data_IF_870001735727
#
_entry.id   IF_870001735727
#
_cell.length_a   1.000
_cell.length_b   1.000
_cell.length_c   1.000
_cell.angle_alpha   90.00
_cell.angle_beta   90.00
_cell.angle_gamma   90.00
#
_symmetry.space_group_name_H-M   'P 1'
#
loop_
_entity.id
_entity.type
_entity.pdbx_description
1 polymer ?
#
# COMPACT_ATOMS: atom_id res chain seq x y z
N UNK A 1 4.78 -20.82 11.57
CA UNK A 1 4.65 -19.20 12.58
C UNK A 1 4.64 -18.19 11.82
N UNK A 2 3.61 -17.41 11.67
CA UNK A 2 3.72 -16.05 11.05
C UNK A 2 5.29 -15.12 11.12
N UNK A 3 5.89 -14.60 10.12
CA UNK A 3 6.60 -13.44 10.74
C UNK A 3 6.03 -11.78 10.96
N UNK A 4 6.08 -11.78 11.99
CA UNK A 4 5.32 -10.05 12.26
C UNK A 4 6.40 -8.90 11.28
N UNK A 5 5.95 -8.38 10.35
CA UNK A 5 6.19 -7.18 9.66
C UNK A 5 6.37 -5.50 10.67
N UNK A 6 7.84 -5.22 10.44
CA UNK A 6 7.70 -3.73 10.90
C UNK A 6 6.63 -2.48 10.33
N UNK A 7 6.57 -3.17 8.70
CA UNK A 7 5.82 -2.20 7.90
C UNK A 7 6.29 -2.56 6.32
N UNK A 8 4.89 -1.71 5.97
CA UNK A 8 4.98 -2.23 4.43
C UNK A 8 4.45 -1.08 3.79
N UNK A 9 5.35 -1.11 2.34
CA UNK A 9 5.57 0.42 1.63
C UNK A 9 4.66 -0.27 0.36
N UNK A 10 3.52 0.58 0.26
CA UNK A 10 2.56 0.49 -1.24
C UNK A 10 3.90 1.33 -2.33
N UNK A 11 3.83 1.75 -3.60
CA UNK A 11 4.57 2.73 -4.47
C UNK A 11 3.99 2.47 -5.79
N UNK A 12 3.47 3.97 -5.61
CA UNK A 12 2.72 4.02 -7.14
C UNK A 12 4.27 4.99 -7.23
N UNK A 13 4.01 5.41 -9.05
CA UNK A 13 4.78 6.40 -9.49
C UNK A 13 3.60 7.73 -9.56
N UNK A 14 4.53 8.87 -9.58
CA UNK A 14 3.47 10.26 -9.17
C UNK A 14 3.69 10.29 -11.10
N UNK A 15 3.90 10.02 -12.11
CA UNK A 15 4.29 10.32 -13.35
C UNK A 15 3.29 9.46 -13.99
N UNK A 16 2.22 8.21 -13.69
CA UNK A 16 1.46 7.25 -14.23
C UNK A 16 0.11 8.20 -13.93
N UNK A 17 -0.37 8.98 -15.23
CA UNK A 17 -1.10 10.00 -14.87
C UNK A 17 -2.52 9.40 -14.50
N UNK A 18 -3.03 8.23 -14.90
CA UNK A 18 -4.59 7.78 -14.16
C UNK A 18 -4.26 6.34 -13.81
N UNK A 19 -5.16 5.56 -13.09
CA UNK A 19 -5.46 4.61 -12.61
C UNK A 19 -6.31 3.72 -13.24
N UNK A 20 -5.17 2.33 -14.14
CA UNK A 20 -5.74 1.49 -15.11
C UNK A 20 -6.68 0.38 -13.82
N UNK A 21 -7.65 -0.05 -14.51
CA UNK A 21 -8.16 -0.93 -13.88
C UNK A 21 -7.46 -1.93 -13.15
N UNK A 22 -6.55 -2.56 -13.43
CA UNK A 22 -5.51 -3.17 -13.09
C UNK A 22 -4.52 -2.73 -11.83
N UNK A 23 -4.17 -1.55 -12.22
CA UNK A 23 -4.06 -0.84 -10.82
C UNK A 23 -4.46 -0.58 -9.57
N UNK A 24 -6.46 0.15 -9.90
CA UNK A 24 -7.39 -0.36 -9.30
C UNK A 24 -7.35 -1.93 -7.96
N UNK A 25 -7.63 -2.88 -9.03
CA UNK A 25 -7.44 -4.19 -8.28
C UNK A 25 -5.92 -4.25 -7.60
N UNK A 26 -5.40 -4.04 -8.08
CA UNK A 26 -4.01 -4.03 -7.17
C UNK A 26 -4.02 -3.65 -5.98
N UNK A 27 -4.41 -2.54 -5.74
CA UNK A 27 -4.84 -1.60 -4.68
C UNK A 27 -5.91 -2.51 -3.55
N UNK A 28 -6.61 -2.78 -4.45
CA UNK A 28 -7.45 -3.57 -3.30
C UNK A 28 -7.08 -4.75 -2.67
N UNK A 29 -6.75 -6.22 -3.64
CA UNK A 29 -5.81 -6.73 -3.29
C UNK A 29 -4.87 -6.47 -1.95
N UNK A 30 -4.00 -5.52 -2.32
CA UNK A 30 -2.85 -5.00 -1.28
C UNK A 30 -3.82 -4.51 0.08
N UNK A 31 -4.93 -3.93 0.35
CA UNK A 31 -5.88 -3.34 1.25
C UNK A 31 -6.41 -4.72 1.84
N UNK A 32 -6.55 -5.52 1.11
CA UNK A 32 -6.86 -6.88 2.02
C UNK A 32 -6.29 -8.06 2.43
N UNK A 33 -4.58 -7.71 2.05
CA UNK A 33 -4.12 -8.29 2.45
C UNK A 33 -3.45 -7.68 3.78
N UNK A 34 -3.21 -6.42 4.34
CA UNK A 34 -3.21 -5.75 5.35
C UNK A 34 -4.50 -5.66 6.43
N UNK A 35 -5.47 -5.65 5.90
CA UNK A 35 -6.62 -5.66 6.80
C UNK A 35 -6.47 -4.49 7.64
N UNK A 36 -7.39 -3.96 8.46
CA UNK A 36 -7.37 -2.95 9.67
C UNK A 36 -6.57 -2.72 10.77
N UNK A 37 -6.19 -3.27 11.14
CA UNK A 37 -5.54 -4.19 12.50
C UNK A 37 -3.40 -3.75 12.41
N UNK A 38 -3.25 -3.82 11.07
CA UNK A 38 -2.33 -3.70 10.99
C UNK A 38 -1.86 -2.23 9.93
N UNK A 39 -2.63 -1.34 9.76
CA UNK A 39 -2.94 -0.27 9.04
C UNK A 39 -1.43 0.84 9.77
N UNK A 40 -1.62 1.13 10.65
CA UNK A 40 -0.42 1.85 11.42
C UNK A 40 0.75 1.74 10.76
N UNK A 41 1.01 0.40 10.20
CA UNK A 41 2.60 -0.02 9.63
C UNK A 41 2.45 0.06 8.25
N UNK A 42 1.21 1.05 7.49
CA UNK A 42 1.47 0.64 6.06
C UNK A 42 1.82 2.39 5.67
N UNK A 43 2.25 2.70 4.75
CA UNK A 43 2.87 3.81 4.33
C UNK A 43 2.33 3.62 2.70
N UNK A 44 1.61 4.26 2.30
CA UNK A 44 1.26 4.66 0.70
C UNK A 44 2.35 5.79 -0.13
N UNK A 45 3.34 5.40 -0.75
CA UNK A 45 3.91 6.28 -0.90
C UNK A 45 4.23 6.58 -2.84
N UNK A 46 4.40 7.60 -3.00
CA UNK A 46 4.50 8.35 -4.25
C UNK A 46 5.94 8.43 -4.49
N UNK A 47 6.22 7.95 -6.23
CA UNK A 47 7.80 8.17 -6.02
C UNK A 47 7.69 9.07 -7.52
N UNK A 48 9.13 9.06 -7.90
CA UNK A 48 9.15 9.78 -9.37
C UNK A 48 8.95 11.23 -9.36
N UNK A 49 9.04 11.95 -8.27
CA UNK A 49 8.54 13.20 -8.17
C UNK A 49 9.46 14.02 -8.98
N UNK A 50 11.07 13.71 -8.73
CA UNK A 50 12.10 14.20 -9.63
C UNK A 50 11.87 14.07 -10.61
N UNK A 51 11.14 13.46 -11.64
CA UNK A 51 10.42 13.58 -12.99
C UNK A 51 9.46 14.33 -13.42
N UNK A 52 9.33 14.91 -12.32
CA UNK A 52 8.45 16.08 -12.60
C UNK A 52 8.39 17.53 -12.84
N UNK A 53 8.30 18.18 -13.57
CA UNK A 53 8.77 19.66 -13.68
C UNK A 53 7.62 20.55 -13.22
N UNK A 54 7.13 21.87 -13.79
CA UNK A 54 6.55 22.38 -12.71
C UNK A 54 4.73 22.28 -13.69
N UNK A 55 4.21 21.33 -12.99
CA UNK A 55 3.51 20.08 -13.57
C UNK A 55 2.10 19.69 -12.45
N UNK A 56 1.55 20.85 -12.79
CA UNK A 56 -0.60 20.88 -12.28
C UNK A 56 -0.66 19.20 -12.61
N UNK A 57 -0.15 18.78 -13.21
CA UNK A 57 -0.85 16.82 -13.98
C UNK A 57 -0.49 16.29 -12.52
N UNK A 58 0.79 16.85 -11.82
CA UNK A 58 1.24 15.72 -10.99
C UNK A 58 0.62 15.62 -9.97
N UNK A 59 -0.11 17.45 -9.28
CA UNK A 59 -1.23 17.38 -7.95
C UNK A 59 -2.15 17.16 -8.41
N UNK A 60 -2.43 17.32 -9.69
CA UNK A 60 -4.23 16.54 -9.60
C UNK A 60 -3.80 14.60 -9.66
N UNK A 61 -3.14 14.42 -10.25
CA UNK A 61 -2.49 12.68 -9.60
C UNK A 61 -2.61 12.30 -8.65
N UNK A 62 -1.89 13.42 -7.95
CA UNK A 62 -1.85 12.82 -6.02
C UNK A 62 -3.02 13.41 -5.55
N UNK A 63 -3.71 14.06 -5.58
CA UNK A 63 -5.11 14.21 -5.32
C UNK A 63 -5.95 13.10 -5.23
N UNK A 64 -6.06 12.31 -6.48
CA UNK A 64 -6.68 11.62 -6.91
C UNK A 64 -6.48 10.14 -6.44
N UNK A 65 -4.79 9.83 -5.96
CA UNK A 65 -4.47 8.87 -5.51
C UNK A 65 -4.66 9.07 -3.95
N UNK A 66 -4.66 9.83 -3.22
CA UNK A 66 -4.93 10.31 -2.27
C UNK A 66 -6.55 9.78 -2.04
N UNK A 67 -7.25 10.18 -2.52
CA UNK A 67 -8.95 9.60 -2.75
C UNK A 67 -9.24 8.47 -2.91
N UNK A 68 -8.40 7.92 -3.88
CA UNK A 68 -8.21 6.54 -3.93
C UNK A 68 -7.82 5.62 -2.69
N UNK A 69 -7.40 6.45 -1.90
CA UNK A 69 -6.41 5.70 -0.59
C UNK A 69 -6.75 6.01 0.77
N UNK A 70 -7.81 6.93 0.95
CA UNK A 70 -8.68 7.17 1.91
C UNK A 70 -8.99 6.16 2.57
N UNK A 71 -9.59 5.21 2.30
CA UNK A 71 -9.77 4.08 3.38
C UNK A 71 -8.79 3.22 4.15
N UNK A 72 -7.48 3.04 3.24
CA UNK A 72 -6.78 2.87 4.44
C UNK A 72 -5.86 4.31 5.27
N UNK A 73 -5.98 5.19 4.38
CA UNK A 73 -5.44 6.35 5.52
C UNK A 73 -5.94 6.83 6.43
N UNK A 74 -7.26 6.29 6.30
CA UNK A 74 -8.92 6.80 7.64
C UNK A 74 -8.62 5.55 8.33
N UNK A 75 -8.17 4.44 7.79
CA UNK A 75 -7.89 3.68 9.53
C UNK A 75 -6.19 3.50 9.28
N UNK A 76 -5.44 4.69 9.13
CA UNK A 76 -3.86 4.70 10.24
C UNK A 76 -2.64 4.87 9.35
N UNK A 77 -3.62 4.43 8.12
CA UNK A 77 -1.83 4.48 6.73
C UNK A 77 -1.43 5.89 6.79
N UNK A 78 -0.02 6.45 6.50
CA UNK A 78 0.41 7.27 6.09
C UNK A 78 0.41 7.59 4.54
N UNK A 79 0.21 8.57 4.14
CA UNK A 79 0.99 8.90 2.79
C UNK A 79 1.98 9.61 2.77
N UNK A 80 3.13 9.50 2.15
CA UNK A 80 4.19 10.00 1.96
C UNK A 80 4.75 10.34 0.38
N UNK A 81 6.21 11.32 0.42
CA UNK A 81 6.28 11.17 -1.43
C UNK A 81 7.73 10.93 -1.06
N UNK A 82 8.59 10.33 -1.75
CA UNK A 82 9.80 9.47 -2.06
C UNK A 82 10.54 11.10 -3.07
N UNK A 83 11.41 11.46 -2.82
CA UNK A 83 11.81 12.69 -3.60
C UNK A 83 13.20 12.02 -4.58
N UNK A 84 13.68 10.79 -4.08
CA UNK A 84 14.75 9.69 -4.73
C UNK A 84 16.13 10.20 -4.05
N UNK A 85 16.18 10.97 -2.42
CA UNK A 85 17.03 11.38 -1.59
C UNK A 85 17.32 10.35 -0.64
N UNK A 86 18.36 10.30 -0.14
CA UNK A 86 18.75 9.34 1.05
C UNK A 86 17.38 10.08 2.08
N UNK A 87 17.17 11.41 2.49
CA UNK A 87 16.65 11.92 3.53
C UNK A 87 15.12 11.86 3.62
N UNK A 88 14.67 11.61 2.14
CA UNK A 88 13.37 10.83 1.93
C UNK A 88 12.65 9.95 2.00
N UNK A 89 14.09 8.97 1.94
CA UNK A 89 14.19 7.39 2.11
C UNK A 89 13.44 7.23 3.91
N UNK A 90 15.31 7.82 4.44
CA UNK A 90 14.83 7.73 5.74
C UNK A 90 13.64 8.11 6.43
N UNK A 91 13.11 9.08 5.94
CA UNK A 91 11.79 9.53 6.82
C UNK A 91 10.78 8.33 6.87
N UNK A 92 10.54 8.13 5.60
CA UNK A 92 9.56 6.67 5.36
C UNK A 92 9.99 5.53 5.89
N UNK A 93 11.02 5.51 6.27
CA UNK A 93 11.65 3.97 7.00
C UNK A 93 11.61 4.23 8.41
N UNK A 94 12.33 5.68 9.19
CA UNK A 94 12.29 5.13 10.55
C UNK A 94 10.97 5.78 11.10
N UNK A 95 10.07 6.33 10.55
CA UNK A 95 8.67 6.97 10.99
C UNK A 95 7.85 5.14 11.38
N UNK A 96 8.75 3.84 11.15
CA UNK A 96 8.05 2.79 10.99
C UNK A 96 7.85 2.50 12.39
N UNK A 97 8.90 2.46 13.03
CA UNK A 97 9.81 2.18 14.48
C UNK A 97 9.97 0.57 14.40
N UNK A 98 9.38 0.35 15.86
CA UNK A 98 10.08 -1.30 15.52
C UNK A 98 9.03 -1.98 16.56
N UNK A 99 7.86 -1.52 16.69
CA UNK A 99 6.93 -2.68 16.24
C UNK A 99 6.55 -3.53 15.24
N UNK A 100 6.12 -4.79 15.67
CA UNK A 100 5.44 -5.76 14.35
C UNK A 100 4.25 -6.13 14.69
N UNK A 101 3.48 -6.35 13.40
CA UNK A 101 2.11 -6.58 13.35
C UNK A 101 1.85 -7.50 12.32
N UNK A 102 1.53 -8.61 12.27
CA UNK A 102 0.43 -9.72 11.26
C UNK A 102 -0.12 -9.13 10.41
N UNK A 103 -0.17 -9.17 9.40
CA UNK A 103 -0.95 -8.81 8.30
C UNK A 103 -2.50 -9.49 8.04
N UNK A 104 -3.32 -9.49 7.99
CA UNK A 104 -4.75 -9.73 7.60
C UNK A 104 -4.60 -11.33 7.14
N UNK A 105 -3.40 -10.93 6.12
CA UNK A 105 -3.22 -12.26 4.99
C UNK A 105 -2.73 -13.08 5.68
N UNK A 106 -1.37 -13.10 6.77
CA UNK A 106 -0.90 -14.10 7.71
C UNK A 106 -2.14 -14.36 8.37
N UNK A 107 -2.76 -13.16 8.67
CA UNK A 107 -3.64 -14.38 10.12
C UNK A 107 -4.23 -15.26 9.56
N UNK A 108 -5.14 -14.72 8.45
CA UNK A 108 -5.79 -15.75 8.06
C UNK A 108 -5.61 -17.40 7.03
N UNK A 109 -3.76 -17.24 6.25
CA UNK A 109 -3.14 -18.38 6.27
C UNK A 109 -2.45 -19.68 7.19
N UNK A 110 -2.12 -18.59 8.69
CA UNK A 110 -1.12 -19.41 9.48
C UNK A 110 -2.29 -20.08 10.66
N UNK A 111 -2.87 -18.60 11.15
CA UNK A 111 -4.01 -18.92 12.39
C UNK A 111 -5.06 -19.26 12.35
N UNK A 112 -5.35 -19.04 11.37
CA UNK A 112 -7.27 -19.55 10.92
C UNK A 112 -7.08 -20.77 9.87
N UNK A 113 -6.18 -20.88 9.35
CA UNK A 113 -6.15 -21.84 8.67
C UNK A 113 -6.91 -21.90 6.80
N UNK A 114 -7.02 -20.85 6.98
CA UNK A 114 -7.62 -20.54 5.32
C UNK A 114 -7.13 -20.88 4.02
N UNK A 115 -7.73 -21.41 3.46
CA UNK A 115 -6.93 -21.47 1.86
C UNK A 115 -6.56 -20.16 1.08
N UNK A 116 -5.69 -19.86 0.33
CA UNK A 116 -5.38 -18.16 -0.53
C UNK A 116 -6.83 -17.81 -0.50
N UNK A 117 -7.51 -18.61 -1.48
CA UNK A 117 -8.70 -18.72 -2.31
C UNK A 117 -9.74 -18.26 -1.14
N UNK A 118 -9.73 -18.31 0.23
CA UNK A 118 -10.65 -18.11 0.96
C UNK A 118 -10.27 -16.87 1.68
N UNK A 119 -9.01 -16.22 1.60
CA UNK A 119 -8.67 -15.43 2.31
C UNK A 119 -9.47 -14.02 1.82
N UNK A 120 -9.34 -13.04 2.51
CA UNK A 120 -9.93 -11.49 1.77
C UNK A 120 -9.32 -11.05 0.92
N UNK A 121 -7.53 -10.79 0.47
CA UNK A 121 -6.91 -10.71 -0.48
C UNK A 121 -7.36 -11.57 -1.10
N UNK A 122 -7.29 -13.06 -1.51
CA UNK A 122 -7.75 -13.97 -2.44
C UNK A 122 -9.16 -14.11 -2.80
N UNK A 123 -9.82 -13.37 -2.38
CA UNK A 123 -11.15 -13.36 -2.48
C UNK A 123 -11.58 -11.59 -2.89
N UNK A 124 -10.54 -11.09 -3.45
CA UNK A 124 -10.47 -9.98 -4.17
C UNK A 124 -9.25 -9.80 -5.35
N UNK A 125 -8.59 -10.85 -5.90
CA UNK A 125 -7.57 -11.38 -6.40
C UNK A 125 -8.96 -11.61 -7.97
N UNK A 126 -8.33 -11.95 -9.01
CA UNK A 126 -9.54 -12.20 -10.62
C UNK A 126 -8.70 -13.70 -10.30
N UNK A 127 -10.06 -14.68 -10.76
CA UNK A 127 -9.69 -16.35 -10.60
C UNK A 127 -9.39 -16.22 -12.51
N UNK A 128 -7.75 -16.99 -12.12
CA UNK A 128 -6.85 -17.23 -13.30
C UNK A 128 -7.44 -18.76 -13.44
N UNK A 129 -7.58 -19.33 -15.05
CA UNK A 129 -7.44 -20.72 -14.94
C UNK A 129 -6.28 -21.11 -15.50
N UNK A 130 -5.64 -21.98 -14.51
CA UNK A 130 -4.51 -22.60 -15.35
C UNK A 130 -4.24 -23.85 -15.83
#
# INVERSE_FOLDING_TARGET
MAIELTGVIYMRRITDTYSSGAEQQSFRIFSGMCGTQATDRVRLVTTMWDQVGDDTSALQTESRLKAEWEFLISAGALYQNFYNTPESAWEIVDGLGYERKALLLQRELVNMGKTLKETTAGMRAPEYEV
#
